data_IF_956561587410
#
_entry.id   IF_956561587410
#
_cell.length_a   1.000
_cell.length_b   1.000
_cell.length_c   1.000
_cell.angle_alpha   90.00
_cell.angle_beta   90.00
_cell.angle_gamma   90.00
#
_symmetry.space_group_name_H-M   'P 1'
#
loop_
_entity.id
_entity.type
_entity.pdbx_description
1 polymer ?
#
# COMPACT_ATOMS: atom_id res chain seq x y z
N UNK A 1 -10.66 5.16 -31.13
CA UNK A 1 -10.57 5.43 -32.84
C UNK A 1 -10.74 3.99 -33.44
N UNK A 2 -10.94 3.90 -34.78
CA UNK A 2 -11.15 2.75 -35.67
C UNK A 2 -10.09 1.90 -35.65
N UNK A 3 -8.89 2.08 -35.48
CA UNK A 3 -7.89 1.48 -35.22
C UNK A 3 -6.73 0.95 -34.35
N UNK A 4 -7.07 2.05 -33.25
CA UNK A 4 -5.96 1.86 -31.61
C UNK A 4 -6.24 2.98 -31.09
N UNK A 5 -5.61 3.24 -29.49
CA UNK A 5 -6.07 4.37 -28.86
C UNK A 5 -4.97 5.31 -28.48
N UNK A 6 -5.50 6.41 -28.16
CA UNK A 6 -4.83 7.63 -27.59
C UNK A 6 -4.96 8.07 -26.90
N UNK A 7 -3.36 8.71 -26.13
CA UNK A 7 -3.71 9.01 -24.63
C UNK A 7 -3.07 10.33 -24.95
N UNK A 8 -3.81 11.26 -24.14
CA UNK A 8 -3.65 13.01 -24.35
C UNK A 8 -3.09 12.95 -22.75
N UNK A 9 -1.51 13.28 -23.10
CA UNK A 9 -0.97 13.59 -21.36
C UNK A 9 -1.16 14.87 -20.68
N UNK A 10 -1.04 15.51 -19.63
CA UNK A 10 -1.27 16.72 -18.97
C UNK A 10 -0.34 17.49 -19.32
N UNK A 11 0.84 17.34 -20.23
CA UNK A 11 1.63 18.13 -20.94
C UNK A 11 0.80 19.00 -22.36
N UNK A 12 -0.38 18.17 -22.88
CA UNK A 12 -0.97 18.24 -24.09
C UNK A 12 -0.04 17.50 -25.30
N UNK A 13 0.82 16.76 -24.52
CA UNK A 13 1.57 15.15 -25.89
C UNK A 13 0.35 14.54 -26.03
N UNK A 14 0.48 13.70 -27.24
CA UNK A 14 -0.71 12.72 -27.63
C UNK A 14 0.21 11.50 -28.22
N UNK A 15 0.04 10.49 -27.58
CA UNK A 15 0.71 9.40 -27.67
C UNK A 15 -0.16 8.58 -28.47
N UNK A 16 0.24 7.51 -29.56
CA UNK A 16 -0.95 6.68 -30.04
C UNK A 16 -0.59 4.98 -29.74
N UNK A 17 -1.48 4.26 -29.91
CA UNK A 17 -0.72 2.65 -29.92
C UNK A 17 -1.89 1.95 -30.22
N UNK A 18 -1.73 0.66 -29.98
CA UNK A 18 -2.73 -0.26 -30.51
C UNK A 18 -3.40 -0.61 -28.81
N UNK A 19 -3.17 -0.61 -28.27
CA UNK A 19 -3.39 -1.02 -26.75
C UNK A 19 -3.27 0.05 -25.69
N UNK A 20 -3.60 0.47 -25.00
CA UNK A 20 -3.29 1.18 -23.16
C UNK A 20 -3.32 0.26 -22.18
N UNK A 21 -2.36 0.08 -21.72
CA UNK A 21 -2.22 -0.98 -19.73
C UNK A 21 -2.17 0.30 -19.05
N UNK A 22 -3.34 0.61 -18.42
CA UNK A 22 -3.36 1.88 -16.97
C UNK A 22 -3.16 0.94 -15.69
N UNK A 23 -1.97 1.06 -15.54
CA UNK A 23 -0.73 0.66 -14.11
C UNK A 23 -0.62 1.98 -13.43
N UNK A 24 -1.44 2.88 -13.03
CA UNK A 24 -1.06 4.31 -12.49
C UNK A 24 -1.35 3.98 -11.34
N UNK A 25 -1.70 2.84 -10.81
CA UNK A 25 -2.23 2.96 -8.94
C UNK A 25 -3.30 3.16 -8.32
N UNK A 26 -3.62 3.05 -7.03
CA UNK A 26 -4.86 3.48 -6.52
C UNK A 26 -5.74 4.60 -7.03
N UNK A 27 -4.77 5.97 -7.31
CA UNK A 27 -5.27 7.03 -8.08
C UNK A 27 -5.21 7.49 -9.46
N UNK A 28 -5.46 6.31 -10.13
CA UNK A 28 -5.67 5.58 -11.98
C UNK A 28 -6.43 6.94 -12.34
N UNK A 29 -5.94 7.67 -13.12
CA UNK A 29 -6.43 8.39 -14.19
C UNK A 29 -7.17 7.87 -15.36
N UNK A 30 -6.47 6.65 -14.98
CA UNK A 30 -6.91 6.00 -16.74
C UNK A 30 -8.46 5.49 -16.27
N UNK A 31 -8.67 4.75 -15.03
CA UNK A 31 -10.04 4.37 -14.08
C UNK A 31 -10.73 5.18 -14.22
N UNK A 32 -10.54 6.52 -14.18
CA UNK A 32 -11.32 7.09 -13.86
C UNK A 32 -12.09 8.10 -15.24
N UNK A 33 -10.99 8.00 -15.79
CA UNK A 33 -11.39 8.57 -17.49
C UNK A 33 -12.57 7.55 -18.14
N UNK A 34 -12.11 5.89 -18.21
CA UNK A 34 -13.03 5.07 -18.22
C UNK A 34 -14.40 4.90 -17.81
N UNK A 35 -14.77 5.14 -16.10
CA UNK A 35 -15.13 4.60 -15.30
C UNK A 35 -15.81 5.10 -14.49
N UNK A 36 -15.26 6.73 -14.70
CA UNK A 36 -15.74 7.36 -14.19
C UNK A 36 -14.97 7.25 -12.32
N UNK A 37 -15.42 8.06 -12.04
CA UNK A 37 -14.76 8.75 -10.20
C UNK A 37 -14.71 7.84 -9.48
N UNK A 38 -14.39 7.39 -8.73
CA UNK A 38 -15.26 6.48 -7.42
C UNK A 38 -14.66 6.48 -5.86
N UNK A 39 -15.14 6.48 -5.57
CA UNK A 39 -15.10 7.05 -3.85
C UNK A 39 -14.36 5.73 -2.84
N UNK A 40 -13.37 6.21 -2.55
CA UNK A 40 -12.82 5.02 -1.53
C UNK A 40 -13.45 4.97 0.05
N UNK A 41 -13.75 4.24 0.39
CA UNK A 41 -14.27 3.46 1.62
C UNK A 41 -13.34 3.32 2.95
N UNK A 42 -13.13 4.33 3.78
CA UNK A 42 -12.27 4.05 5.19
C UNK A 42 -13.09 2.80 5.58
N UNK A 43 -11.90 1.50 5.71
CA UNK A 43 -12.21 0.40 6.28
C UNK A 43 -12.36 0.51 8.05
N UNK A 44 -11.68 1.14 9.10
CA UNK A 44 -12.18 1.63 10.27
C UNK A 44 -10.48 1.17 10.63
N UNK A 45 -9.56 0.96 9.90
CA UNK A 45 -8.59 0.45 10.33
C UNK A 45 -7.02 1.52 9.81
N UNK A 46 -6.17 1.79 10.76
CA UNK A 46 -5.47 2.36 10.64
C UNK A 46 -4.27 1.60 10.37
N UNK A 47 -2.80 2.06 9.54
CA UNK A 47 -1.47 1.80 9.19
C UNK A 47 -0.23 2.44 10.10
N UNK A 48 0.27 2.52 10.71
CA UNK A 48 1.63 2.69 11.15
C UNK A 48 2.59 2.26 10.46
N UNK A 49 3.72 2.56 9.93
CA UNK A 49 4.68 2.67 9.31
C UNK A 49 6.48 3.14 9.38
N UNK A 50 7.09 2.49 10.29
CA UNK A 50 8.90 3.19 10.25
C UNK A 50 9.77 1.94 9.79
N UNK A 51 11.04 2.65 9.03
CA UNK A 51 11.99 1.69 9.06
C UNK A 51 13.27 2.14 9.91
N UNK A 52 14.31 1.36 10.34
CA UNK A 52 14.74 1.56 11.73
C UNK A 52 15.95 0.65 10.95
N UNK A 53 17.06 1.90 11.04
CA UNK A 53 18.20 1.21 10.83
C UNK A 53 19.12 -0.15 11.91
N UNK A 54 19.21 -0.54 11.68
CA UNK A 54 19.75 -2.14 12.26
C UNK A 54 20.29 -2.10 13.75
N UNK A 55 21.19 -1.14 13.12
CA UNK A 55 22.77 -0.99 14.25
C UNK A 55 22.53 0.43 15.57
N UNK A 56 21.15 0.94 15.56
CA UNK A 56 20.52 0.94 16.53
C UNK A 56 19.73 0.03 17.05
N UNK A 57 19.34 -0.80 16.87
CA UNK A 57 18.58 -1.49 17.90
C UNK A 57 20.01 -2.47 18.66
N UNK A 58 19.24 -3.24 19.50
CA UNK A 58 19.88 -3.94 20.39
C UNK A 58 20.50 -4.83 19.77
N UNK A 59 21.78 -5.78 20.02
CA UNK A 59 22.35 -7.30 19.59
C UNK A 59 20.86 -8.05 19.13
N UNK A 60 21.06 -8.66 18.75
CA UNK A 60 20.01 -9.98 18.72
C UNK A 60 18.57 -9.62 18.46
N UNK A 61 18.16 -8.24 18.73
CA UNK A 61 16.76 -7.74 19.17
C UNK A 61 15.78 -8.29 17.51
N UNK A 62 16.44 -8.43 16.26
CA UNK A 62 15.64 -8.86 15.73
C UNK A 62 16.02 -9.76 14.91
N UNK A 63 15.09 -11.36 14.62
CA UNK A 63 15.60 -12.44 13.99
C UNK A 63 15.69 -12.09 13.10
N UNK A 64 16.27 -12.94 11.61
CA UNK A 64 16.19 -12.80 10.44
C UNK A 64 15.26 -13.48 9.96
N UNK A 65 13.69 -13.56 10.35
CA UNK A 65 12.55 -13.82 10.14
C UNK A 65 11.38 -12.72 10.00
N UNK A 66 10.88 -12.86 9.10
CA UNK A 66 9.38 -11.86 9.27
C UNK A 66 8.51 -12.18 10.37
N UNK A 67 8.34 -11.32 11.61
CA UNK A 67 7.47 -11.92 13.12
C UNK A 67 6.22 -11.02 12.07
N UNK A 68 5.01 -11.61 12.80
CA UNK A 68 3.83 -11.27 12.91
C UNK A 68 3.55 -11.14 14.24
N UNK A 69 3.06 -9.87 15.22
CA UNK A 69 2.47 -10.02 16.03
C UNK A 69 0.75 -9.40 16.27
N UNK A 70 -0.07 -10.54 17.00
CA UNK A 70 -0.97 -10.60 16.84
C UNK A 70 -1.78 -9.87 18.13
N UNK A 71 -2.93 -9.25 18.45
CA UNK A 71 -3.31 -8.51 19.37
C UNK A 71 -4.79 -8.22 19.17
N UNK A 72 -5.64 -7.88 20.30
CA UNK A 72 -6.80 -7.71 20.16
C UNK A 72 -6.92 -6.16 19.65
N UNK A 73 -7.82 -6.15 18.43
CA UNK A 73 -7.93 -5.08 17.32
C UNK A 73 -6.70 -4.57 16.53
N UNK A 74 -5.76 -5.31 16.52
CA UNK A 74 -4.55 -5.12 15.40
C UNK A 74 -3.61 -6.01 15.30
N UNK A 75 -2.32 -5.61 15.08
CA UNK A 75 -1.12 -6.04 14.34
C UNK A 75 -0.09 -6.14 14.27
N UNK A 76 1.04 -6.02 14.26
CA UNK A 76 2.33 -5.77 13.83
C UNK A 76 3.06 -6.69 13.36
N UNK A 77 4.08 -6.32 12.24
CA UNK A 77 4.93 -7.00 11.79
C UNK A 77 6.09 -6.42 11.68
N UNK A 78 6.74 -6.88 11.91
CA UNK A 78 8.41 -6.33 11.34
C UNK A 78 9.48 -7.39 11.06
N UNK A 79 10.04 -7.13 9.67
CA UNK A 79 11.41 -7.76 9.11
C UNK A 79 12.61 -7.08 8.33
N UNK A 80 13.67 -7.62 8.56
CA UNK A 80 14.70 -7.31 7.76
C UNK A 80 14.31 -6.57 6.33
N UNK A 81 14.96 -5.66 5.66
CA UNK A 81 15.34 -5.48 4.78
C UNK A 81 17.03 -4.99 3.74
N UNK A 82 17.06 -4.65 2.75
CA UNK A 82 18.85 -4.30 2.61
C UNK A 82 19.34 -5.43 3.21
N UNK A 83 19.46 -7.09 2.90
CA UNK A 83 20.06 -7.45 3.65
C UNK A 83 20.62 -7.50 5.07
N UNK A 84 19.89 -6.91 6.10
CA UNK A 84 19.58 -6.94 7.26
C UNK A 84 19.92 -5.06 7.65
N UNK A 85 20.40 -4.71 6.71
CA UNK A 85 20.77 -3.28 7.21
C UNK A 85 19.79 -2.51 7.89
N UNK A 86 18.35 -2.46 7.56
CA UNK A 86 16.63 -1.82 8.00
C UNK A 86 15.96 -2.80 8.69
N UNK A 87 15.29 -2.51 9.44
CA UNK A 87 14.42 -3.29 9.78
C UNK A 87 13.12 -2.60 9.54
N UNK A 88 11.81 -3.32 8.55
CA UNK A 88 10.80 -2.51 8.26
C UNK A 88 9.74 -3.20 9.79
N UNK A 89 8.66 -2.01 9.87
CA UNK A 89 7.43 -1.95 10.30
C UNK A 89 6.52 -1.61 10.29
N UNK A 90 5.32 -2.51 10.71
CA UNK A 90 3.89 -1.91 10.04
C UNK A 90 2.79 -2.07 11.40
N UNK A 91 2.59 -1.48 11.91
CA UNK A 91 1.30 -1.70 13.20
C UNK A 91 0.10 -1.61 12.07
N UNK A 92 -0.68 -2.08 12.17
CA UNK A 92 -2.09 -1.86 12.12
C UNK A 92 -3.03 -1.80 13.45
N UNK A 93 -4.24 -1.17 13.26
CA UNK A 93 -5.17 -0.88 14.46
C UNK A 93 -6.49 -0.87 13.87
N UNK A 94 -7.38 -1.37 14.25
CA UNK A 94 -9.30 -1.32 13.93
C UNK A 94 -9.31 -0.23 14.82
N UNK A 95 -11.13 0.50 14.71
CA UNK A 95 -12.03 0.70 15.57
C UNK A 95 -11.33 2.19 15.54
N UNK A 96 -10.43 2.61 14.09
CA UNK A 96 -10.03 4.53 14.79
C UNK A 96 -11.08 5.12 13.68
N UNK A 97 -10.34 6.33 13.74
CA UNK A 97 -11.07 7.49 12.98
C UNK A 97 -10.22 8.37 12.13
N UNK A 98 -10.52 8.16 11.07
CA UNK A 98 -9.64 8.75 9.69
C UNK A 98 -10.58 9.72 8.61
N UNK A 99 -9.72 10.69 8.16
CA UNK A 99 -10.51 11.58 7.36
C UNK A 99 -9.96 11.87 5.91
N UNK A 100 -8.72 11.65 6.15
CA UNK A 100 -7.92 11.98 4.82
C UNK A 100 -7.51 10.95 4.26
N UNK A 101 -7.33 10.42 2.64
CA UNK A 101 -6.63 9.44 1.87
C UNK A 101 -5.47 9.90 1.78
N UNK A 102 -4.50 9.67 2.28
CA UNK A 102 -2.88 9.88 2.39
C UNK A 102 -2.05 8.70 3.15
N UNK A 103 -1.12 8.28 2.03
CA UNK A 103 -0.17 7.50 2.04
C UNK A 103 1.05 7.75 3.12
N UNK A 104 1.63 9.22 2.67
CA UNK A 104 2.47 9.97 3.75
C UNK A 104 2.75 10.59 4.50
N UNK A 105 1.40 11.09 4.88
CA UNK A 105 1.27 11.59 6.26
C UNK A 105 2.26 11.34 7.62
N UNK A 106 3.30 12.24 7.91
CA UNK A 106 4.20 11.86 9.18
C UNK A 106 3.06 12.09 10.34
N UNK A 107 3.27 10.71 11.15
CA UNK A 107 2.68 10.74 12.27
C UNK A 107 3.74 11.00 13.37
N UNK A 108 3.27 11.63 14.89
CA UNK A 108 4.85 11.66 15.61
C UNK A 108 4.81 10.04 16.26
N UNK A 109 6.07 10.09 17.13
CA UNK A 109 6.54 8.74 17.21
C UNK A 109 5.96 8.36 18.57
N UNK A 110 5.64 9.72 19.50
CA UNK A 110 4.94 9.59 20.49
C UNK A 110 3.42 9.23 20.41
N UNK A 111 2.90 9.06 19.35
CA UNK A 111 1.44 8.37 18.90
C UNK A 111 1.58 7.23 18.73
N UNK A 112 2.76 6.76 17.61
CA UNK A 112 2.93 5.43 17.30
C UNK A 112 3.02 4.69 18.73
N UNK A 113 4.16 5.10 19.59
CA UNK A 113 4.35 4.29 21.13
C UNK A 113 2.95 4.43 21.93
N UNK A 114 2.06 5.47 21.82
CA UNK A 114 0.81 5.40 22.60
C UNK A 114 -0.38 4.13 21.81
N UNK A 115 -0.30 4.25 20.92
CA UNK A 115 -1.45 3.63 19.83
C UNK A 115 -1.06 2.27 20.21
N UNK A 116 0.27 1.83 20.49
CA UNK A 116 0.95 0.54 20.53
C UNK A 116 0.65 0.18 22.36
N UNK A 117 1.04 0.94 23.24
CA UNK A 117 0.98 0.48 24.45
C UNK A 117 0.14 -0.29 24.77
N UNK A 118 0.83 -0.60 26.10
CA UNK A 118 0.47 -2.49 26.47
C UNK A 118 1.04 -3.44 25.68
N UNK A 119 1.21 -3.25 24.39
CA UNK A 119 2.22 -4.23 23.40
C UNK A 119 3.41 -4.85 24.16
N UNK A 120 3.95 -6.16 23.83
CA UNK A 120 5.31 -6.67 24.08
C UNK A 120 6.48 -5.23 24.07
N UNK A 121 7.54 -5.37 24.58
CA UNK A 121 8.61 -4.40 24.89
C UNK A 121 9.23 -4.34 23.47
N UNK A 122 9.35 -5.45 23.28
CA UNK A 122 10.41 -5.65 21.57
C UNK A 122 10.00 -4.62 21.21
N UNK A 123 8.42 -4.31 20.66
CA UNK A 123 7.82 -3.69 19.54
C UNK A 123 7.62 -2.24 20.30
N UNK A 124 7.90 -1.73 21.36
CA UNK A 124 8.01 -0.68 21.56
C UNK A 124 9.78 0.00 21.67
N UNK A 125 10.48 -0.97 22.02
CA UNK A 125 12.14 -1.11 21.59
C UNK A 125 12.43 -0.41 19.85
N UNK A 126 11.35 -1.49 18.95
CA UNK A 126 11.52 -0.97 17.77
C UNK A 126 10.92 0.59 17.47
N UNK A 127 9.99 1.12 17.72
CA UNK A 127 9.30 2.43 17.96
C UNK A 127 9.59 3.31 18.34
N UNK A 128 10.30 3.55 19.61
CA UNK A 128 11.64 4.27 19.71
C UNK A 128 12.74 4.38 19.39
N UNK A 129 13.25 3.98 18.22
CA UNK A 129 14.30 3.79 17.32
C UNK A 129 14.61 4.08 15.94
N UNK A 130 13.08 4.39 15.70
CA UNK A 130 12.13 5.32 14.21
C UNK A 130 12.31 6.30 14.39
N UNK A 131 13.27 7.07 13.10
CA UNK A 131 13.47 8.59 12.91
C UNK A 131 11.91 9.09 12.59
N UNK A 132 11.24 8.45 12.36
CA UNK A 132 10.56 8.64 10.57
C UNK A 132 9.58 7.98 10.63
N UNK A 133 8.06 8.36 11.08
CA UNK A 133 6.98 7.19 11.06
C UNK A 133 5.87 8.05 10.38
N UNK A 134 5.37 7.15 9.78
CA UNK A 134 4.22 7.58 9.30
C UNK A 134 2.69 6.72 9.51
N UNK A 135 1.81 7.84 9.31
CA UNK A 135 0.15 6.85 9.57
C UNK A 135 -0.62 7.41 8.91
N UNK A 136 -1.52 6.60 8.00
CA UNK A 136 -2.46 6.54 7.32
C UNK A 136 -3.81 5.72 7.40
N UNK A 137 -5.08 6.02 6.61
CA UNK A 137 -6.25 5.36 7.07
C UNK A 137 -6.10 4.42 5.62
N UNK A 138 -6.46 3.17 6.04
CA UNK A 138 -6.51 2.25 5.39
C UNK A 138 -7.99 2.40 4.70
N UNK A 139 -7.78 2.56 3.21
CA UNK A 139 -9.22 2.62 2.28
C UNK A 139 -9.45 1.00 1.13
N UNK A 140 -10.37 0.55 1.24
CA UNK A 140 -10.51 0.44 0.03
C UNK A 140 -11.93 0.08 -1.29
N UNK A 141 -11.78 0.22 -1.93
CA UNK A 141 -12.99 -0.23 -3.01
C UNK A 141 -13.72 -1.28 -3.43
N UNK A 142 -14.85 -0.42 -4.11
CA UNK A 142 -16.24 -2.03 -4.18
C UNK A 142 -15.30 -2.11 -5.49
N UNK A 143 -15.29 -3.69 -5.91
CA UNK A 143 -15.25 -4.49 -6.96
C UNK A 143 -15.24 -3.82 -8.30
N UNK A 144 -14.75 -3.86 -9.16
CA UNK A 144 -15.17 -3.33 -10.58
C UNK A 144 -15.50 -4.32 -11.38
N UNK A 145 -17.04 -4.32 -12.14
CA UNK A 145 -17.64 -5.25 -13.19
C UNK A 145 -17.15 -5.91 -14.16
N UNK A 146 -15.67 -4.45 -14.50
CA UNK A 146 -15.21 -5.29 -15.64
C UNK A 146 -13.55 -4.08 -15.88
N UNK A 147 -12.70 -4.47 -16.06
CA UNK A 147 -11.79 -3.99 -16.04
C UNK A 147 -10.90 -3.33 -17.49
N UNK A 148 -12.01 -3.24 -18.46
CA UNK A 148 -11.45 -3.37 -19.88
C UNK A 148 -12.31 -2.46 -20.43
N UNK A 149 -12.02 -2.09 -21.29
CA UNK A 149 -12.78 -1.17 -22.16
C UNK A 149 -12.43 -0.96 -23.63
N UNK A 150 -12.87 -1.51 -24.78
CA UNK A 150 -12.46 -1.47 -25.86
C UNK A 150 -11.14 -2.09 -26.38
N UNK A 151 -9.64 -1.25 -26.71
CA UNK A 151 -8.44 -1.36 -26.35
C UNK A 151 -7.81 -0.72 -25.14
N UNK A 152 -8.67 -0.44 -24.12
CA UNK A 152 -7.81 -0.22 -22.33
C UNK A 152 -7.96 -1.25 -21.79
N UNK A 153 -6.94 -1.24 -21.11
CA UNK A 153 -6.82 -2.68 -19.87
C UNK A 153 -6.69 -1.96 -18.42
N UNK A 154 -6.95 -2.11 -17.17
CA UNK A 154 -6.48 -1.74 -16.02
C UNK A 154 -5.63 -3.07 -15.41
N UNK A 155 -4.41 -2.17 -14.82
CA UNK A 155 -3.97 -3.86 -14.18
C UNK A 155 -3.43 -3.25 -12.93
N UNK A 156 -3.33 -4.13 -11.76
CA UNK A 156 -2.75 -4.01 -10.18
C UNK A 156 -3.42 -3.14 -9.26
N UNK A 157 -3.08 -1.94 -8.91
CA UNK A 157 -3.92 -1.31 -7.91
C UNK A 157 -4.78 -0.11 -8.77
N UNK A 158 -4.61 0.09 -10.05
CA UNK A 158 -5.44 0.41 -10.96
C UNK A 158 -6.96 -0.17 -11.46
N UNK A 159 -7.11 -0.96 -10.48
CA UNK A 159 -8.21 -1.97 -11.00
C UNK A 159 -8.62 -2.81 -10.06
N UNK A 160 -7.87 -3.27 -9.11
CA UNK A 160 -8.12 -4.34 -7.46
C UNK A 160 -7.07 -3.21 -6.54
N UNK A 161 -7.09 -2.39 -6.26
CA UNK A 161 -6.32 -2.03 -4.94
C UNK A 161 -6.88 -2.70 -3.91
N UNK A 162 -5.87 -3.51 -2.76
CA UNK A 162 -6.56 -4.02 -1.53
C UNK A 162 -6.04 -3.97 -0.72
N UNK A 163 -5.76 -4.48 0.85
CA UNK A 163 -5.80 -4.00 2.20
C UNK A 163 -4.37 -4.81 2.30
N UNK A 164 -3.08 -4.10 2.98
CA UNK A 164 -2.02 -5.33 3.13
C UNK A 164 -1.70 -6.28 3.42
N UNK A 165 -3.15 -6.55 4.43
CA UNK A 165 -3.32 -7.86 4.99
C UNK A 165 -2.56 -9.26 4.51
N UNK A 166 -2.22 -9.38 3.93
CA UNK A 166 -1.48 -10.62 2.96
C UNK A 166 -0.56 -10.68 1.81
N UNK A 167 -0.09 -9.25 2.11
CA UNK A 167 1.23 -8.68 1.47
C UNK A 167 0.84 -9.47 -0.05
N UNK A 168 -0.69 -9.64 -0.95
CA UNK A 168 -1.06 -9.77 -2.11
C UNK A 168 -0.77 -9.05 -3.03
N UNK A 169 -0.84 -7.26 -3.41
CA UNK A 169 -1.26 -6.37 -4.19
C UNK A 169 -0.22 -6.53 -5.29
N UNK A 170 1.42 -6.66 -4.81
CA UNK A 170 2.09 -6.67 -5.80
C UNK A 170 2.22 -7.84 -6.70
N UNK A 171 1.72 -8.94 -5.71
CA UNK A 171 1.92 -10.36 -6.87
C UNK A 171 0.64 -10.64 -7.47
N UNK A 172 -0.51 -10.35 -6.94
CA UNK A 172 -1.84 -9.78 -7.99
C UNK A 172 -1.21 -9.17 -9.55
N UNK A 173 -0.76 -8.13 -8.86
CA UNK A 173 -0.12 -7.27 -10.49
C UNK A 173 1.15 -8.20 -10.55
N UNK A 174 2.07 -8.64 -10.67
CA UNK A 174 2.31 -9.63 -11.59
C UNK A 174 1.55 -10.63 -12.01
N UNK A 175 0.70 -11.21 -11.78
CA UNK A 175 -0.54 -12.11 -11.63
C UNK A 175 -0.99 -11.75 -13.20
N UNK A 176 -1.55 -10.90 -13.04
CA UNK A 176 -2.03 -9.89 -13.86
C UNK A 176 -1.16 -9.65 -15.27
N UNK A 177 0.03 -8.97 -15.22
CA UNK A 177 0.93 -8.95 -16.41
C UNK A 177 1.36 -10.28 -16.97
N UNK A 178 1.18 -10.92 -16.23
CA UNK A 178 1.52 -12.60 -16.54
C UNK A 178 -0.09 -12.92 -17.70
N UNK A 179 -0.50 -12.73 -16.97
CA UNK A 179 -1.98 -13.34 -17.70
C UNK A 179 -2.58 -12.79 -19.06
N UNK A 180 -2.25 -11.24 -18.90
CA UNK A 180 -2.34 -10.15 -20.22
C UNK A 180 -1.43 -10.53 -20.77
N UNK A 181 0.03 -11.03 -20.94
CA UNK A 181 1.02 -11.62 -21.67
C UNK A 181 0.42 -12.09 -23.04
N UNK A 182 -0.60 -13.45 -22.36
CA UNK A 182 -0.76 -14.47 -22.73
C UNK A 182 -2.02 -14.51 -23.52
N UNK A 183 -2.50 -13.00 -23.47
CA UNK A 183 -3.94 -13.24 -24.04
C UNK A 183 -3.73 -12.19 -25.45
#
# INVERSE_FOLDING_TARGET
TDGGVRAVLTSGEVIEGDVLIGCDGIHSAVRETLFGADDPHFTGCIAWRATIPTDRLPKDHVRPVASNWIGRGGHFVHYYLRRGELVNCVGVLEGQEWSAESWSSEGAQADFLADFAGWHEDLQVLIRNADRCFRWGLFDRDPMPRWSDGRVALLGDACHPMLPFMAQGAVMGLEDAHTLTRC
#
